data_IF_646811931687
#
_entry.id   IF_646811931687
#
_cell.length_a   1.000
_cell.length_b   1.000
_cell.length_c   1.000
_cell.angle_alpha   90.00
_cell.angle_beta   90.00
_cell.angle_gamma   90.00
#
_symmetry.space_group_name_H-M   'P 1'
#
loop_
_entity.id
_entity.type
_entity.pdbx_description
1 polymer ?
#
# COMPACT_ATOMS: atom_id res chain seq x y z
N UNK A 1 25.74 10.06 2.52
CA UNK A 1 23.80 8.81 2.56
C UNK A 1 24.11 8.41 1.21
N UNK A 2 23.24 7.43 1.58
CA UNK A 2 23.30 6.30 0.21
C UNK A 2 21.43 6.33 0.29
N UNK A 3 21.49 7.20 -1.48
CA UNK A 3 20.00 6.94 -2.00
C UNK A 3 19.63 5.37 -2.63
N UNK A 4 18.91 5.19 -2.34
CA UNK A 4 18.60 4.13 -3.30
C UNK A 4 17.18 4.62 -3.97
N UNK A 5 17.56 4.30 -5.52
CA UNK A 5 16.91 5.04 -6.15
C UNK A 5 16.16 3.48 -7.30
N UNK A 6 14.83 3.53 -7.44
CA UNK A 6 14.16 2.73 -8.24
C UNK A 6 14.29 2.77 -9.83
N UNK A 7 14.98 2.16 -10.78
CA UNK A 7 14.83 1.95 -12.03
C UNK A 7 14.02 0.94 -12.38
N UNK A 8 13.16 1.70 -12.64
CA UNK A 8 12.31 0.68 -14.21
C UNK A 8 12.87 0.35 -14.90
N UNK A 9 13.55 -0.04 -15.43
CA UNK A 9 14.33 -1.24 -16.34
C UNK A 9 13.29 -2.39 -17.01
N UNK A 10 12.98 -2.06 -18.33
CA UNK A 10 12.54 -2.84 -19.42
C UNK A 10 13.19 -4.04 -19.76
N UNK A 11 13.46 -4.80 -18.92
CA UNK A 11 14.74 -5.76 -19.30
C UNK A 11 14.80 -6.96 -18.93
N UNK A 12 15.08 -7.97 -18.98
CA UNK A 12 15.34 -9.36 -17.98
C UNK A 12 16.02 -8.90 -17.15
N UNK A 13 15.94 -9.05 -15.87
CA UNK A 13 16.61 -9.33 -14.55
C UNK A 13 17.78 -9.02 -14.47
N UNK A 14 18.91 -9.39 -15.18
CA UNK A 14 20.01 -9.04 -15.24
C UNK A 14 21.57 -8.22 -15.24
N UNK A 15 20.70 -7.54 -14.75
CA UNK A 15 21.73 -5.91 -15.12
C UNK A 15 22.93 -5.97 -13.79
N UNK A 16 24.04 -6.02 -14.10
CA UNK A 16 24.81 -6.06 -12.88
C UNK A 16 24.50 -4.74 -11.92
N UNK A 17 25.22 -4.46 -10.85
CA UNK A 17 25.13 -3.41 -10.17
C UNK A 17 25.85 -2.40 -10.45
N UNK A 18 25.56 -1.10 -11.12
CA UNK A 18 26.14 -0.27 -11.24
C UNK A 18 26.38 0.87 -10.56
N UNK A 19 27.59 1.46 -9.76
CA UNK A 19 27.83 2.35 -9.45
C UNK A 19 27.90 3.70 -10.13
N UNK A 20 26.87 5.15 -9.64
CA UNK A 20 26.83 5.70 -10.61
C UNK A 20 27.46 7.15 -9.46
N UNK A 21 28.42 8.04 -10.17
CA UNK A 21 28.35 9.27 -9.64
C UNK A 21 27.33 10.21 -9.67
N UNK A 22 27.05 11.08 -8.65
CA UNK A 22 26.40 12.46 -9.23
C UNK A 22 26.44 13.14 -10.23
N UNK A 23 27.46 13.18 -10.93
CA UNK A 23 27.97 14.09 -12.06
C UNK A 23 27.64 13.77 -13.16
N UNK A 24 27.46 11.67 -12.98
CA UNK A 24 26.62 11.52 -14.42
C UNK A 24 25.60 11.13 -14.54
N UNK A 25 24.97 11.47 -13.28
CA UNK A 25 23.33 11.69 -13.29
C UNK A 25 22.64 13.19 -13.79
N UNK A 26 23.62 14.26 -14.18
CA UNK A 26 23.52 15.24 -14.41
C UNK A 26 23.36 16.03 -13.09
N UNK A 27 23.75 15.46 -11.99
CA UNK A 27 22.81 16.57 -10.81
C UNK A 27 24.84 17.15 -9.83
N UNK A 28 25.61 17.42 -10.95
CA UNK A 28 26.82 18.21 -10.40
C UNK A 28 26.46 19.58 -10.11
N UNK A 29 24.99 20.13 -10.65
CA UNK A 29 24.45 21.48 -10.08
C UNK A 29 24.12 21.30 -8.41
N UNK A 30 23.91 20.44 -7.68
CA UNK A 30 23.89 20.27 -6.41
C UNK A 30 25.08 19.79 -5.37
N UNK A 31 25.83 20.89 -5.20
CA UNK A 31 27.24 20.82 -4.48
C UNK A 31 26.79 19.87 -3.02
N UNK A 32 25.74 18.94 -2.82
CA UNK A 32 25.92 18.07 -1.50
C UNK A 32 25.74 16.72 -2.24
N UNK A 33 25.54 16.35 -3.67
CA UNK A 33 25.83 15.22 -3.96
C UNK A 33 26.88 15.02 -5.17
N UNK A 34 27.96 16.31 -5.39
CA UNK A 34 28.60 16.19 -6.72
C UNK A 34 29.89 15.21 -6.21
N UNK A 35 30.17 14.89 -4.76
CA UNK A 35 31.05 13.35 -4.37
C UNK A 35 30.21 12.06 -3.22
N UNK A 36 28.95 12.24 -3.95
CA UNK A 36 28.23 10.92 -3.36
C UNK A 36 28.14 10.10 -4.15
N UNK A 37 28.61 8.96 -3.58
CA UNK A 37 28.20 7.33 -4.80
C UNK A 37 26.83 7.18 -4.31
N UNK A 38 26.54 6.96 -5.77
CA UNK A 38 24.75 6.21 -5.81
C UNK A 38 25.10 5.00 -6.45
N UNK A 39 24.46 3.63 -5.59
CA UNK A 39 24.52 2.31 -5.45
C UNK A 39 22.94 2.26 -6.11
N UNK A 40 22.61 1.89 -7.24
CA UNK A 40 21.24 0.96 -7.60
C UNK A 40 21.00 -0.60 -7.06
N UNK A 41 20.21 -0.97 -6.20
CA UNK A 41 20.09 -2.18 -5.98
C UNK A 41 19.22 -2.52 -7.11
N UNK A 42 19.47 -3.97 -7.37
CA UNK A 42 19.21 -5.05 -8.38
C UNK A 42 17.40 -4.65 -8.21
N UNK A 43 16.72 -4.93 -8.95
CA UNK A 43 15.46 -5.26 -9.52
C UNK A 43 15.26 -7.13 -9.18
N UNK A 44 14.15 -7.40 -8.88
CA UNK A 44 14.01 -9.13 -8.11
C UNK A 44 13.28 -9.75 -9.31
N UNK A 45 12.59 -8.69 -9.97
CA UNK A 45 11.72 -9.47 -11.26
C UNK A 45 11.27 -8.14 -12.28
N UNK A 46 10.42 -8.26 -13.09
CA UNK A 46 9.92 -7.22 -13.85
C UNK A 46 9.07 -6.58 -13.65
N UNK A 47 8.31 -6.61 -12.40
CA UNK A 47 7.28 -5.81 -11.92
C UNK A 47 7.51 -5.96 -10.23
N UNK A 48 8.45 -6.24 -9.91
CA UNK A 48 9.27 -6.15 -8.58
C UNK A 48 9.91 -5.59 -8.23
N UNK A 49 10.27 -4.12 -7.79
CA UNK A 49 11.53 -3.78 -7.99
C UNK A 49 12.82 -3.84 -7.13
N UNK A 50 13.44 -2.61 -6.43
CA UNK A 50 14.36 -2.40 -6.01
C UNK A 50 14.01 -2.08 -4.36
N UNK A 51 12.63 -1.45 -4.33
CA UNK A 51 12.31 -1.13 -3.28
C UNK A 51 11.36 -2.19 -2.48
N UNK A 52 11.33 -3.35 -3.10
CA UNK A 52 10.60 -4.41 -2.36
C UNK A 52 11.85 -5.29 -1.79
N UNK A 53 13.14 -5.15 -2.66
CA UNK A 53 14.36 -5.69 -1.83
C UNK A 53 14.71 -4.93 -1.14
N UNK A 54 14.60 -3.93 -1.29
CA UNK A 54 14.94 -3.11 0.07
C UNK A 54 14.36 -2.99 1.33
N UNK A 55 12.72 -3.20 1.22
CA UNK A 55 11.28 -4.13 2.56
C UNK A 55 12.53 -4.94 3.05
N UNK A 56 12.08 -5.88 2.26
CA UNK A 56 12.64 -7.18 2.25
C UNK A 56 13.80 -7.05 3.26
N UNK A 57 15.06 -6.45 3.18
CA UNK A 57 15.89 -6.20 4.22
C UNK A 57 15.23 -5.70 5.20
N UNK A 58 14.66 -4.41 5.46
CA UNK A 58 13.90 -3.60 6.70
C UNK A 58 13.06 -4.89 7.45
N UNK A 59 12.27 -5.21 6.94
CA UNK A 59 11.50 -6.55 7.41
C UNK A 59 12.67 -7.74 8.02
N UNK A 60 13.53 -7.95 7.44
CA UNK A 60 14.90 -8.97 8.29
C UNK A 60 14.58 -10.36 7.80
N UNK A 61 13.68 -10.46 6.69
CA UNK A 61 13.27 -11.58 5.94
C UNK A 61 13.69 -13.30 5.81
N UNK A 62 15.37 -12.03 5.12
CA UNK A 62 16.51 -13.02 4.99
C UNK A 62 17.49 -13.47 5.58
N UNK A 63 17.12 -13.24 7.20
CA UNK A 63 17.72 -14.12 8.54
C UNK A 63 16.46 -14.37 9.62
N UNK A 64 15.07 -14.20 8.87
CA UNK A 64 14.24 -15.00 9.87
C UNK A 64 14.37 -16.45 9.56
N UNK A 65 13.92 -17.35 11.07
CA UNK A 65 13.19 -18.55 11.26
C UNK A 65 12.35 -18.86 10.63
N UNK A 66 11.03 -17.80 11.04
CA UNK A 66 9.93 -18.45 10.94
C UNK A 66 9.34 -17.04 9.52
N UNK A 67 8.46 -17.78 8.73
CA UNK A 67 8.46 -17.08 7.55
C UNK A 67 7.23 -15.86 7.73
N UNK A 68 7.93 -14.39 7.14
CA UNK A 68 7.21 -13.72 6.95
C UNK A 68 6.82 -13.12 5.75
N UNK A 69 5.80 -12.09 5.62
CA UNK A 69 4.64 -11.45 4.68
C UNK A 69 5.05 -9.63 4.56
N UNK A 70 5.66 -9.39 3.25
CA UNK A 70 5.68 -7.93 3.27
C UNK A 70 4.55 -7.62 1.64
N UNK A 71 3.97 -6.47 2.15
CA UNK A 71 2.89 -6.07 1.51
C UNK A 71 3.37 -4.39 1.11
N UNK A 72 3.58 -4.25 0.25
CA UNK A 72 3.86 -2.72 0.06
C UNK A 72 2.79 -2.36 -0.72
N UNK A 73 2.00 -1.30 -0.56
CA UNK A 73 0.48 -0.71 -0.98
C UNK A 73 0.47 0.32 -1.98
N UNK A 74 0.75 0.18 -2.94
CA UNK A 74 1.12 1.12 -4.11
C UNK A 74 -0.31 1.10 -4.86
N UNK A 75 -0.10 1.40 -6.41
CA UNK A 75 -0.71 1.41 -7.55
C UNK A 75 -0.76 -0.02 -8.35
N UNK A 76 -0.19 -1.04 -7.71
CA UNK A 76 0.14 -2.13 -7.79
C UNK A 76 0.48 -3.06 -6.34
N UNK A 77 -0.04 -4.01 -5.61
CA UNK A 77 0.67 -4.34 -4.48
C UNK A 77 1.32 -5.53 -4.86
N UNK A 78 2.61 -5.66 -4.30
CA UNK A 78 3.54 -6.10 -4.29
C UNK A 78 4.10 -6.65 -3.38
N UNK A 79 4.01 -7.90 -3.24
CA UNK A 79 4.07 -8.88 -2.24
C UNK A 79 5.14 -9.88 -2.09
N UNK A 80 6.22 -9.59 -0.83
CA UNK A 80 6.85 -10.82 -0.88
C UNK A 80 6.67 -11.89 0.64
N UNK A 81 7.14 -13.28 0.42
CA UNK A 81 6.37 -13.95 1.38
C UNK A 81 7.74 -15.02 1.71
N UNK A 82 7.91 -15.71 2.93
CA UNK A 82 8.87 -16.29 3.09
C UNK A 82 10.08 -16.37 3.94
N UNK A 83 10.88 -16.43 4.07
CA UNK A 83 11.95 -16.55 5.43
C UNK A 83 13.73 -16.80 4.97
N UNK A 84 15.01 -17.06 5.68
CA UNK A 84 15.78 -17.50 5.36
C UNK A 84 16.10 -18.27 4.43
N UNK A 85 15.38 -19.58 4.12
CA UNK A 85 15.27 -20.56 3.21
C UNK A 85 15.06 -20.43 2.06
N UNK A 86 14.09 -18.82 1.68
CA UNK A 86 13.39 -19.01 0.53
C UNK A 86 12.50 -17.44 0.52
N UNK A 87 12.53 -16.77 -0.37
CA UNK A 87 11.75 -15.84 -0.60
C UNK A 87 10.87 -15.88 -1.71
N UNK A 88 9.27 -15.93 -2.07
CA UNK A 88 9.12 -15.62 -3.22
C UNK A 88 8.52 -14.21 -3.35
N UNK A 89 8.50 -13.28 -4.06
CA UNK A 89 7.24 -12.31 -4.79
C UNK A 89 6.62 -12.47 -5.86
N UNK A 90 5.82 -11.44 -6.05
CA UNK A 90 4.99 -11.44 -6.68
C UNK A 90 3.88 -9.51 -6.43
N UNK A 91 4.08 -9.46 -7.82
CA UNK A 91 2.99 -8.06 -8.30
C UNK A 91 1.72 -8.32 -8.69
N UNK A 92 0.80 -7.58 -7.79
CA UNK A 92 -0.30 -8.13 -8.00
C UNK A 92 -1.46 -6.67 -8.69
N UNK A 93 -2.07 -6.87 -9.57
CA UNK A 93 -2.80 -5.98 -9.96
C UNK A 93 -4.19 -5.32 -9.05
N UNK A 94 -3.86 -4.69 -8.22
CA UNK A 94 -4.37 -4.43 -7.16
C UNK A 94 -5.80 -2.77 -7.75
N UNK A 95 -4.74 -2.53 -8.81
CA UNK A 95 -5.23 -0.85 -9.24
C UNK A 95 -5.32 0.21 -8.27
N UNK A 96 -5.95 1.50 -8.48
CA UNK A 96 -5.18 2.65 -7.58
C UNK A 96 -6.06 3.21 -7.17
N UNK A 97 -7.25 2.08 -6.36
CA UNK A 97 -8.01 2.28 -5.34
C UNK A 97 -7.34 3.00 -4.16
N UNK A 98 -6.48 2.67 -3.42
CA UNK A 98 -5.63 2.61 -2.36
C UNK A 98 -5.05 4.29 -2.56
N UNK A 99 -4.76 4.97 -3.43
CA UNK A 99 -4.35 5.88 -4.08
C UNK A 99 -5.26 6.80 -4.17
N UNK A 100 -6.77 6.65 -4.06
CA UNK A 100 -8.29 6.98 -4.09
C UNK A 100 -8.47 7.47 -5.88
N UNK A 101 -8.06 6.94 -6.49
CA UNK A 101 -8.06 6.86 -7.99
C UNK A 101 -9.48 5.79 -8.36
N UNK A 102 -10.29 6.36 -9.03
CA UNK A 102 -11.46 5.62 -9.56
C UNK A 102 -12.42 4.93 -8.08
N UNK A 103 -12.50 6.55 -7.36
CA UNK A 103 -13.43 6.82 -6.19
C UNK A 103 -14.10 7.65 -6.49
N UNK A 104 -15.09 8.40 -6.11
CA UNK A 104 -16.29 8.99 -6.44
C UNK A 104 -15.51 10.45 -6.26
N UNK A 105 -15.01 10.35 -4.85
CA UNK A 105 -14.36 11.60 -4.06
C UNK A 105 -13.19 11.00 -3.73
N UNK A 106 -12.41 10.42 -4.68
CA UNK A 106 -11.30 10.14 -4.13
C UNK A 106 -10.14 11.10 -3.72
N UNK A 107 -8.65 11.14 -3.43
CA UNK A 107 -7.97 12.30 -3.48
C UNK A 107 -6.76 11.36 -2.70
N UNK A 108 -5.64 12.45 -3.34
CA UNK A 108 -4.21 11.59 -2.64
C UNK A 108 -4.41 12.40 -1.08
N UNK A 109 -3.50 11.82 0.02
CA UNK A 109 -3.30 12.31 1.45
C UNK A 109 -2.49 14.15 0.94
N UNK A 110 -3.22 14.73 1.16
CA UNK A 110 -3.35 16.26 0.87
C UNK A 110 -4.44 17.43 1.55
N UNK A 111 -4.37 18.46 1.91
CA UNK A 111 -5.31 19.30 2.92
C UNK A 111 -6.75 19.10 1.83
N UNK A 112 -7.26 18.63 2.89
CA UNK A 112 -9.07 19.17 2.76
C UNK A 112 -9.01 16.99 2.07
N UNK A 113 -8.47 16.33 2.44
CA UNK A 113 -8.90 14.37 2.57
C UNK A 113 -9.13 14.21 3.70
N UNK A 114 -10.15 13.38 4.41
CA UNK A 114 -10.39 12.81 4.97
C UNK A 114 -9.65 11.28 5.27
N UNK A 115 -8.28 11.72 6.11
CA UNK A 115 -7.64 10.47 6.48
C UNK A 115 -7.40 9.61 7.13
N UNK A 116 -8.34 9.65 8.13
CA UNK A 116 -8.92 8.74 9.19
C UNK A 116 -10.43 9.10 9.99
N UNK A 117 -11.24 7.87 10.23
CA UNK A 117 -12.00 8.15 10.86
C UNK A 117 -11.95 7.38 12.33
N UNK A 118 -12.69 8.26 13.35
CA UNK A 118 -12.76 7.03 14.54
C UNK A 118 -13.62 7.48 15.29
N UNK A 119 -14.48 6.22 15.84
CA UNK A 119 -16.11 6.69 16.55
C UNK A 119 -15.53 6.67 17.81
N UNK A 120 -16.41 8.06 18.12
CA UNK A 120 -16.88 7.83 19.55
C UNK A 120 -17.97 8.05 20.03
N UNK A 121 -18.31 6.61 20.84
CA UNK A 121 -19.44 5.90 20.57
C UNK A 121 -19.67 5.33 19.35
N UNK A 122 -21.14 6.02 18.92
CA UNK A 122 -21.70 5.17 17.53
C UNK A 122 -21.62 6.57 16.66
N UNK A 123 -20.68 7.71 17.22
CA UNK A 123 -20.43 9.00 16.42
C UNK A 123 -19.17 9.29 15.41
N UNK A 124 -19.09 9.38 13.98
CA UNK A 124 -17.69 9.22 13.31
C UNK A 124 -16.92 10.30 13.40
N UNK A 125 -15.76 10.32 14.08
CA UNK A 125 -15.20 11.65 13.77
C UNK A 125 -13.86 11.72 12.58
N UNK A 126 -14.30 12.76 11.97
CA UNK A 126 -13.41 12.79 10.75
C UNK A 126 -12.36 13.73 10.89
N UNK A 127 -11.03 12.79 11.14
CA UNK A 127 -9.40 13.31 10.80
C UNK A 127 -9.28 13.81 9.10
N UNK A 128 -8.94 15.38 9.04
CA UNK A 128 -8.94 16.18 7.70
C UNK A 128 -7.83 16.67 7.89
N UNK A 129 -7.08 16.42 6.91
CA UNK A 129 -5.39 17.35 6.69
C UNK A 129 -5.71 18.59 6.63
N UNK A 130 -5.12 19.42 7.28
CA UNK A 130 -4.74 20.80 7.07
C UNK A 130 -5.74 20.99 7.96
N UNK A 131 -7.12 20.41 9.22
CA UNK A 131 -8.24 20.90 9.52
C UNK A 131 -8.70 21.73 8.87
N UNK A 132 -9.04 21.97 7.74
CA UNK A 132 -10.14 22.45 7.06
C UNK A 132 -11.77 21.55 6.73
N UNK A 133 -12.41 22.51 5.67
CA UNK A 133 -13.51 21.26 5.53
C UNK A 133 -13.51 20.06 4.62
N UNK A 134 -13.91 18.98 4.77
CA UNK A 134 -13.49 17.84 3.80
C UNK A 134 -13.91 18.02 2.35
N UNK A 135 -13.30 18.03 1.59
CA UNK A 135 -13.50 17.66 -0.09
C UNK A 135 -13.25 16.25 -0.86
N UNK A 136 -12.20 15.60 0.12
CA UNK A 136 -12.34 14.27 -0.33
C UNK A 136 -12.13 13.29 0.49
N UNK A 137 -11.34 12.20 0.37
CA UNK A 137 -11.24 10.96 1.32
C UNK A 137 -9.23 10.43 -0.08
N UNK A 138 -8.61 10.09 1.37
CA UNK A 138 -7.39 9.21 1.01
C UNK A 138 -7.81 8.08 1.16
N UNK A 139 -6.60 7.15 0.89
CA UNK A 139 -6.98 6.20 0.49
C UNK A 139 -7.29 4.96 2.26
N UNK A 140 -5.88 5.78 3.00
CA UNK A 140 -6.55 5.48 4.61
C UNK A 140 -7.75 6.15 4.94
N UNK A 141 -8.27 6.89 4.93
CA UNK A 141 -9.83 7.43 5.10
C UNK A 141 -10.82 6.38 4.44
N UNK A 142 -10.65 5.97 3.12
CA UNK A 142 -11.74 5.14 2.59
C UNK A 142 -11.76 3.57 3.30
N UNK A 143 -10.36 3.09 3.76
CA UNK A 143 -10.64 2.40 4.82
C UNK A 143 -11.23 2.40 6.11
N UNK A 144 -10.79 3.38 6.49
CA UNK A 144 -11.91 3.95 7.67
C UNK A 144 -12.93 3.78 7.73
N UNK A 145 -13.76 4.41 6.69
CA UNK A 145 -14.86 4.94 6.12
C UNK A 145 -15.72 3.26 5.96
N UNK A 146 -15.21 2.07 5.56
CA UNK A 146 -15.97 1.10 5.09
C UNK A 146 -16.07 0.13 6.34
N UNK A 147 -14.72 -0.23 7.11
CA UNK A 147 -14.95 -0.26 8.38
C UNK A 147 -15.92 0.17 9.57
N UNK A 148 -15.94 1.43 9.04
CA UNK A 148 -16.74 2.77 10.08
C UNK A 148 -18.38 2.36 9.51
N UNK A 149 -18.77 2.01 8.28
CA UNK A 149 -19.90 2.02 7.51
C UNK A 149 -20.07 0.46 8.03
N UNK A 150 -19.64 -0.45 8.10
CA UNK A 150 -19.67 -2.08 8.85
C UNK A 150 -20.36 -1.98 9.78
N UNK A 151 -19.21 -1.46 10.42
CA UNK A 151 -19.54 -1.50 12.31
C UNK A 151 -20.98 -0.59 12.71
N UNK A 152 -21.07 0.01 11.96
CA UNK A 152 -22.74 0.88 11.83
C UNK A 152 -23.70 -0.15 11.56
N UNK A 153 -23.53 -0.71 10.69
CA UNK A 153 -24.58 -1.80 9.70
C UNK A 153 -25.06 -0.92 8.45
N UNK A 154 -24.26 0.06 8.01
CA UNK A 154 -24.47 0.91 6.86
C UNK A 154 -24.07 0.12 5.86
N UNK A 155 -23.22 -0.49 5.81
CA UNK A 155 -22.23 -1.60 4.85
C UNK A 155 -22.81 -3.43 5.01
N UNK A 156 -23.24 -3.84 4.41
CA UNK A 156 -23.19 -5.19 5.03
C UNK A 156 -21.77 -6.15 4.58
N UNK A 157 -21.90 -7.19 5.12
CA UNK A 157 -20.41 -8.16 5.18
C UNK A 157 -19.97 -8.27 3.44
N UNK A 158 -21.21 -7.88 2.95
CA UNK A 158 -20.70 -8.52 1.15
C UNK A 158 -20.65 -6.98 0.43
N UNK A 159 -20.36 -6.15 1.35
CA UNK A 159 -19.96 -4.70 0.62
C UNK A 159 -21.34 -3.90 0.19
N UNK A 160 -22.66 -4.44 0.45
CA UNK A 160 -23.99 -4.05 0.08
C UNK A 160 -23.59 -2.79 0.91
N UNK A 161 -24.16 -1.42 0.26
CA UNK A 161 -24.50 -0.12 1.41
C UNK A 161 -26.29 -0.46 1.18
N UNK A 162 -25.91 -0.44 2.98
CA UNK A 162 -27.99 -0.59 3.51
C UNK A 162 -28.62 1.04 3.82
N UNK A 163 -27.83 1.92 3.13
CA UNK A 163 -28.65 3.31 3.27
C UNK A 163 -29.78 3.48 1.93
N UNK A 164 -31.01 4.37 1.80
CA UNK A 164 -31.50 4.22 1.22
C UNK A 164 -31.71 5.08 0.13
N UNK A 165 -30.65 5.39 -0.33
CA UNK A 165 -29.86 6.10 -1.48
C UNK A 165 -28.45 5.34 -1.76
N UNK A 166 -27.83 4.24 -1.32
CA UNK A 166 -26.96 3.54 -1.62
C UNK A 166 -25.71 4.09 -1.75
N UNK A 167 -25.54 5.13 -1.21
CA UNK A 167 -24.57 6.10 -1.22
C UNK A 167 -24.41 5.94 0.55
N UNK A 168 -22.99 5.94 1.27
CA UNK A 168 -22.33 5.96 2.45
C UNK A 168 -22.14 7.73 2.67
N UNK A 169 -23.02 8.45 2.98
CA UNK A 169 -22.11 9.69 3.16
C UNK A 169 -21.53 9.98 4.25
N UNK A 170 -20.43 10.46 4.53
CA UNK A 170 -19.31 11.10 5.05
C UNK A 170 -18.98 12.45 5.45
N UNK A 171 -20.04 13.50 4.82
CA UNK A 171 -20.44 15.02 4.51
C UNK A 171 -21.02 15.22 4.22
N UNK A 172 -21.67 16.28 3.85
CA UNK A 172 -22.29 16.51 2.69
C UNK A 172 -21.62 16.65 1.31
N UNK A 173 -20.27 16.87 1.34
CA UNK A 173 -19.44 16.85 0.15
C UNK A 173 -18.98 15.36 -0.54
N UNK A 174 -18.46 14.93 0.54
CA UNK A 174 -17.84 13.52 0.40
C UNK A 174 -19.06 11.79 0.93
N UNK A 175 -19.25 11.34 -0.19
CA UNK A 175 -19.90 10.12 -0.12
C UNK A 175 -19.19 9.31 -1.13
N UNK A 176 -19.07 7.89 -0.37
CA UNK A 176 -19.03 7.08 -1.39
C UNK A 176 -20.10 6.06 -1.56
N UNK A 177 -20.19 5.55 -2.83
CA UNK A 177 -21.00 4.74 -3.84
C UNK A 177 -20.64 3.96 -4.02
N UNK A 178 -21.58 2.73 -3.93
CA UNK A 178 -21.33 0.98 -4.19
C UNK A 178 -20.30 0.86 -5.15
N UNK A 179 -20.03 1.79 -6.17
CA UNK A 179 -19.10 0.96 -7.31
C UNK A 179 -17.70 1.32 -6.54
N UNK A 180 -17.65 2.25 -5.23
CA UNK A 180 -16.45 2.84 -4.63
C UNK A 180 -15.85 1.40 -3.84
N UNK A 181 -17.31 1.00 -3.16
CA UNK A 181 -17.30 0.10 -2.14
C UNK A 181 -16.55 -1.67 -3.00
N UNK A 182 -17.11 -1.30 -4.17
CA UNK A 182 -16.48 -2.90 -5.30
C UNK A 182 -14.99 -2.01 -5.90
N UNK A 183 -14.69 -1.53 -6.23
CA UNK A 183 -13.23 -0.73 -6.56
C UNK A 183 -12.31 -1.66 -5.27
N UNK A 184 -12.64 -1.20 -3.74
CA UNK A 184 -11.98 -1.54 -2.85
C UNK A 184 -12.36 -2.35 -2.79
N UNK A 185 -13.21 -3.69 -2.86
CA UNK A 185 -13.13 -5.17 -2.63
C UNK A 185 -11.99 -5.90 -3.75
N UNK A 186 -12.24 -5.31 -4.81
CA UNK A 186 -11.30 -5.61 -6.12
C UNK A 186 -9.81 -5.62 -5.61
N UNK A 187 -9.33 -4.19 -5.08
CA UNK A 187 -8.16 -4.28 -4.85
C UNK A 187 -7.54 -4.68 -3.28
N UNK A 188 -8.32 -5.26 -2.60
CA UNK A 188 -8.27 -6.46 -0.98
C UNK A 188 -8.22 -7.48 -1.82
N UNK A 189 -9.08 -7.91 -2.88
CA UNK A 189 -9.05 -9.37 -2.95
C UNK A 189 -7.92 -10.04 -3.93
N UNK A 190 -7.37 -8.98 -4.99
CA UNK A 190 -6.42 -9.45 -5.76
C UNK A 190 -5.07 -9.19 -4.75
N UNK A 191 -4.75 -8.31 -3.72
CA UNK A 191 -3.83 -8.80 -2.70
C UNK A 191 -3.81 -9.34 -2.23
N UNK A 192 -5.13 -10.06 -0.92
CA UNK A 192 -5.47 -11.21 -1.04
C UNK A 192 -4.81 -12.49 -1.30
N UNK A 193 -5.38 -12.77 -2.77
CA UNK A 193 -5.00 -13.41 -3.82
C UNK A 193 -3.63 -13.70 -3.66
N UNK A 194 -2.49 -12.68 -3.96
CA UNK A 194 -1.16 -12.88 -3.94
C UNK A 194 -0.94 -13.41 -3.23
N UNK A 195 -0.73 -13.06 -1.84
CA UNK A 195 -0.59 -13.24 -0.50
C UNK A 195 -0.93 -14.85 -0.60
N UNK A 196 -2.19 -15.30 -0.66
CA UNK A 196 -2.79 -17.02 -0.89
C UNK A 196 -1.47 -17.72 -1.85
N UNK A 197 -1.66 -17.40 -3.07
CA UNK A 197 -0.66 -18.05 -3.91
C UNK A 197 0.64 -18.25 -3.82
N UNK A 198 1.70 -17.28 -3.10
CA UNK A 198 2.50 -17.03 -2.81
C UNK A 198 2.85 -18.19 -1.39
N UNK A 199 2.52 -18.60 -0.13
CA UNK A 199 1.77 -18.74 0.89
C UNK A 199 1.97 -20.09 0.55
N UNK A 200 0.61 -20.62 -0.46
CA UNK A 200 0.43 -22.05 -0.93
C UNK A 200 1.93 -22.65 -1.85
N UNK A 201 2.48 -21.48 -3.03
CA UNK A 201 3.42 -22.17 -3.90
C UNK A 201 4.51 -22.61 -2.92
N UNK A 202 5.13 -21.60 -1.61
CA UNK A 202 5.82 -21.78 -0.57
C UNK A 202 5.78 -23.49 0.50
N UNK A 203 4.15 -23.52 0.12
CA UNK A 203 4.16 -24.68 1.30
C UNK A 203 3.77 -24.10 2.52
N UNK A 204 3.74 -22.97 2.85
CA UNK A 204 3.68 -21.93 4.43
C UNK A 204 1.98 -22.17 4.66
N UNK A 205 1.90 -22.85 5.79
CA UNK A 205 0.26 -22.41 6.31
C UNK A 205 0.49 -20.79 7.08
N UNK A 206 -0.79 -20.24 6.86
CA UNK A 206 -1.17 -19.21 7.59
C UNK A 206 -0.92 -18.62 8.68
N UNK A 207 -0.93 -20.13 9.88
CA UNK A 207 -0.42 -20.08 11.10
C UNK A 207 1.07 -19.55 11.81
N UNK A 208 1.94 -20.41 10.29
CA UNK A 208 3.29 -20.15 10.20
C UNK A 208 4.03 -19.12 10.26
N UNK A 209 2.89 -18.01 10.00
CA UNK A 209 3.04 -16.24 9.52
C UNK A 209 4.08 -15.80 10.84
N UNK A 210 5.15 -15.66 11.28
CA UNK A 210 5.44 -14.73 12.05
C UNK A 210 4.93 -13.50 12.17
N UNK A 211 4.89 -13.06 11.41
CA UNK A 211 4.53 -11.34 11.05
C UNK A 211 4.20 -10.79 9.42
N UNK A 212 3.31 -9.90 9.40
CA UNK A 212 2.85 -9.46 8.25
C UNK A 212 3.17 -7.70 8.60
N UNK A 213 4.41 -7.08 7.48
CA UNK A 213 4.56 -6.62 7.43
C UNK A 213 3.89 -5.26 6.17
N UNK A 214 3.26 -4.10 6.38
CA UNK A 214 2.58 -3.56 5.83
C UNK A 214 3.70 -2.37 5.07
N UNK A 215 3.67 -1.92 3.97
CA UNK A 215 5.02 -1.16 3.17
C UNK A 215 3.97 0.01 2.64
N UNK A 216 4.77 0.81 1.79
CA UNK A 216 4.40 1.67 1.22
C UNK A 216 3.97 3.28 1.86
N UNK A 217 4.28 4.06 1.10
CA UNK A 217 3.26 5.49 1.59
C UNK A 217 2.20 5.95 2.21
N UNK A 218 0.97 4.51 1.69
CA UNK A 218 -0.18 4.54 2.44
C UNK A 218 0.08 3.60 3.66
N UNK A 219 0.74 2.92 3.70
CA UNK A 219 0.86 1.67 4.69
C UNK A 219 1.05 2.11 5.92
N UNK A 220 1.54 3.39 6.76
CA UNK A 220 1.97 4.20 7.72
C UNK A 220 0.76 4.64 8.09
N UNK A 221 -0.38 4.73 7.66
CA UNK A 221 -1.37 5.95 7.89
C UNK A 221 -2.52 4.65 8.25
N UNK A 222 -2.46 3.32 8.04
CA UNK A 222 -3.41 2.85 8.34
C UNK A 222 -3.25 2.02 9.59
N UNK A 223 -4.71 2.17 10.29
CA UNK A 223 -4.51 1.54 11.93
C UNK A 223 -4.59 0.03 11.44
N UNK A 224 -3.70 -0.67 11.75
CA UNK A 224 -3.79 -1.89 12.00
C UNK A 224 -4.88 -3.07 12.73
N UNK A 225 -4.79 -1.98 14.00
CA UNK A 225 -6.39 -2.83 14.93
C UNK A 225 -7.67 -2.43 14.21
N UNK A 226 -7.62 -1.98 13.14
CA UNK A 226 -8.92 -2.03 12.01
C UNK A 226 -9.09 -2.64 11.04
N UNK A 227 -7.89 -3.48 11.08
CA UNK A 227 -7.83 -4.41 9.41
C UNK A 227 -8.57 -6.04 9.71
#
# INVERSE_FOLDING_TARGET
GVLILELVGSGNGNHPFKQHFAKELGWDSEPKLQHTQITFLPNIGSFVGSDILAGIYAAGMFTADRPRVLIDLGTNGEIAVGNRNGILCASTAAGPAFEGCNISCGMRASTGAISSITLDGNKPDLHVIGQIEAIGICGSGLIDAIRTGIRQGLIDHNGGIQTANIELSLTDRVKLTQKDIREFQLAKAAIATGVELLLREQKIDRADVEKVFIAGGFGNYIDLYCC
#
